data_IF_425513180769
#
_entry.id   IF_425513180769
#
_cell.length_a   1.000
_cell.length_b   1.000
_cell.length_c   1.000
_cell.angle_alpha   90.00
_cell.angle_beta   90.00
_cell.angle_gamma   90.00
#
_symmetry.space_group_name_H-M   'P 1'
#
loop_
_entity.id
_entity.type
_entity.pdbx_description
1 polymer ?
#
# COMPACT_ATOMS: atom_id res chain seq x y z
N UNK A 1 9.93 -48.76 34.15
CA UNK A 1 10.73 -49.49 33.12
C UNK A 1 10.05 -49.67 32.14
N UNK A 2 8.67 -49.45 31.98
CA UNK A 2 7.94 -49.39 30.55
C UNK A 2 8.28 -48.82 29.33
N UNK A 3 8.69 -47.59 29.93
CA UNK A 3 9.15 -46.07 29.01
C UNK A 3 10.75 -46.33 28.96
N UNK A 4 11.75 -47.08 29.44
CA UNK A 4 12.87 -47.29 28.74
C UNK A 4 12.45 -48.43 27.71
N UNK A 5 11.89 -49.62 27.72
CA UNK A 5 11.69 -50.48 26.77
C UNK A 5 11.23 -49.74 25.46
N UNK A 6 10.49 -48.53 25.06
CA UNK A 6 9.94 -48.17 24.22
C UNK A 6 11.06 -47.00 23.61
N UNK A 7 11.62 -46.78 24.10
CA UNK A 7 12.99 -45.48 23.39
C UNK A 7 13.90 -46.54 23.15
N UNK A 8 14.21 -47.23 23.82
CA UNK A 8 15.23 -48.83 23.05
C UNK A 8 14.57 -49.22 21.86
N UNK A 9 13.78 -49.82 21.74
CA UNK A 9 12.17 -50.13 20.48
C UNK A 9 12.81 -49.12 19.46
N UNK A 10 12.33 -47.78 19.87
CA UNK A 10 12.35 -46.66 18.50
C UNK A 10 13.70 -46.61 18.17
N UNK A 11 15.20 -46.86 18.80
CA UNK A 11 16.39 -47.06 18.23
C UNK A 11 17.10 -48.01 18.03
N UNK A 12 16.13 -48.88 17.98
CA UNK A 12 16.53 -50.19 17.10
C UNK A 12 15.44 -49.78 15.66
N UNK A 13 15.19 -49.44 15.63
CA UNK A 13 13.70 -49.25 14.30
C UNK A 13 14.62 -48.30 13.12
N UNK A 14 15.59 -47.21 13.98
CA UNK A 14 15.99 -46.19 13.43
C UNK A 14 17.39 -46.87 12.08
N UNK A 15 17.60 -47.83 13.43
CA UNK A 15 19.02 -48.53 12.85
C UNK A 15 19.14 -49.17 11.69
N UNK A 16 17.75 -49.91 11.47
CA UNK A 16 17.51 -51.35 10.63
C UNK A 16 16.94 -50.31 9.32
N UNK A 17 16.68 -49.05 9.36
CA UNK A 17 16.16 -48.19 8.16
C UNK A 17 17.40 -48.08 6.99
N UNK A 18 18.75 -47.85 7.89
CA UNK A 18 20.02 -47.55 7.23
C UNK A 18 21.16 -48.48 6.80
N UNK A 19 19.92 -49.88 5.93
CA UNK A 19 21.22 -50.92 5.89
C UNK A 19 20.94 -51.75 4.79
N UNK A 20 19.34 -50.89 4.36
CA UNK A 20 18.76 -51.52 3.04
C UNK A 20 18.79 -50.48 1.45
N UNK A 21 19.69 -50.07 1.12
CA UNK A 21 20.14 -49.36 -0.27
C UNK A 21 22.03 -49.90 -0.26
N UNK A 22 21.63 -51.13 -1.23
CA UNK A 22 22.96 -51.57 -2.01
C UNK A 22 22.51 -52.17 -3.47
N UNK A 23 22.70 -51.43 -4.37
CA UNK A 23 23.01 -52.09 -6.04
C UNK A 23 21.95 -51.98 -6.59
N UNK A 24 21.36 -51.10 -7.50
CA UNK A 24 21.22 -51.95 -9.09
C UNK A 24 21.24 -50.43 -9.79
N UNK A 25 22.06 -50.33 -10.96
CA UNK A 25 22.26 -49.18 -12.17
C UNK A 25 20.64 -49.65 -12.99
N UNK A 26 19.98 -48.41 -12.69
CA UNK A 26 19.39 -48.35 -14.28
C UNK A 26 19.14 -46.78 -14.79
N UNK A 27 19.89 -46.51 -15.60
CA UNK A 27 19.63 -44.94 -15.98
C UNK A 27 18.07 -44.84 -16.39
N UNK A 28 17.89 -44.11 -15.92
CA UNK A 28 16.94 -42.35 -16.47
C UNK A 28 16.94 -41.24 -15.57
N UNK A 29 17.96 -40.18 -16.52
CA UNK A 29 17.73 -39.01 -15.99
C UNK A 29 15.92 -38.29 -15.75
N UNK A 30 15.89 -37.85 -14.80
CA UNK A 30 14.93 -36.68 -14.39
C UNK A 30 15.22 -36.05 -13.16
N UNK A 31 16.56 -35.44 -13.56
CA UNK A 31 16.66 -34.13 -12.23
C UNK A 31 15.62 -33.12 -12.03
N UNK A 32 14.54 -33.40 -11.40
CA UNK A 32 13.81 -32.62 -10.70
C UNK A 32 14.42 -32.48 -8.91
N UNK A 33 15.72 -31.64 -9.33
CA UNK A 33 16.04 -30.66 -8.08
C UNK A 33 14.73 -29.83 -7.80
N UNK A 34 14.27 -29.79 -7.06
CA UNK A 34 13.83 -29.22 -6.28
C UNK A 34 14.87 -28.60 -5.46
N UNK A 35 15.27 -27.36 -6.10
CA UNK A 35 16.69 -26.34 -5.51
C UNK A 35 15.93 -25.14 -5.00
N UNK A 36 15.02 -25.53 -3.72
CA UNK A 36 14.99 -24.54 -2.68
C UNK A 36 16.55 -24.20 -2.06
N UNK A 37 17.00 -23.26 -2.75
CA UNK A 37 17.80 -22.12 -2.57
C UNK A 37 17.05 -21.33 -1.43
N UNK A 38 17.77 -21.43 -0.55
CA UNK A 38 17.15 -20.11 0.73
C UNK A 38 17.91 -19.28 -0.07
N UNK A 39 17.48 -18.20 -0.95
CA UNK A 39 18.68 -17.12 -1.36
C UNK A 39 18.84 -16.27 -0.07
N UNK A 40 19.69 -15.94 0.12
CA UNK A 40 20.50 -14.90 1.12
C UNK A 40 20.05 -13.39 0.87
N UNK A 41 19.06 -13.41 0.20
CA UNK A 41 17.92 -12.23 -0.37
C UNK A 41 17.24 -11.49 0.65
N UNK A 42 17.42 -10.44 1.12
CA UNK A 42 16.72 -9.67 2.43
C UNK A 42 15.83 -8.48 2.01
N UNK A 43 14.96 -8.42 1.99
CA UNK A 43 14.21 -7.00 1.63
C UNK A 43 13.52 -6.34 3.09
N UNK A 44 13.82 -5.22 2.96
CA UNK A 44 13.34 -4.13 4.01
C UNK A 44 12.17 -3.10 3.91
N UNK A 45 11.17 -2.92 4.37
CA UNK A 45 9.99 -2.30 4.27
C UNK A 45 9.66 -1.08 4.86
N UNK A 46 9.71 0.33 4.87
CA UNK A 46 9.51 1.41 5.91
C UNK A 46 8.10 2.04 5.90
N UNK A 47 7.30 1.64 6.75
CA UNK A 47 5.98 2.63 6.20
C UNK A 47 5.58 3.56 7.64
N UNK A 48 5.14 4.67 6.78
CA UNK A 48 4.76 5.68 7.96
C UNK A 48 3.46 5.51 8.96
N UNK A 49 2.64 4.69 8.16
CA UNK A 49 1.63 3.71 9.63
C UNK A 49 1.76 3.05 9.61
N UNK A 50 0.74 2.61 10.19
CA UNK A 50 0.31 0.91 9.95
C UNK A 50 -0.77 0.33 9.22
N UNK A 51 -1.59 -1.05 9.18
CA UNK A 51 -2.37 -1.58 9.10
C UNK A 51 -4.07 -0.63 8.85
N UNK A 52 -4.14 -0.21 9.88
CA UNK A 52 -5.39 0.70 10.04
C UNK A 52 -5.02 2.33 8.95
N UNK A 53 -3.77 2.75 8.47
CA UNK A 53 -4.35 3.39 7.07
C UNK A 53 -4.14 3.14 5.78
N UNK A 54 -5.11 3.24 5.39
CA UNK A 54 -5.97 2.68 3.94
C UNK A 54 -4.51 2.73 2.72
N UNK A 55 -3.80 3.74 2.73
CA UNK A 55 -2.71 3.74 1.90
C UNK A 55 -1.35 2.74 2.31
N UNK A 56 -1.18 2.60 3.40
CA UNK A 56 0.02 2.14 4.19
C UNK A 56 -0.27 0.25 3.74
N UNK A 57 -1.59 0.29 4.20
CA UNK A 57 -2.17 -1.54 4.05
C UNK A 57 -1.68 -1.71 2.37
N UNK A 58 -2.01 -0.55 1.64
CA UNK A 58 -1.59 -1.41 0.58
C UNK A 58 -0.23 -1.91 -0.18
N UNK A 59 0.45 -0.87 0.57
CA UNK A 59 2.06 -1.41 0.59
C UNK A 59 2.29 -2.49 1.18
N UNK A 60 1.56 -2.78 2.83
CA UNK A 60 2.15 -3.96 3.29
C UNK A 60 1.70 -5.10 3.07
N UNK A 61 0.55 -4.92 2.51
CA UNK A 61 0.06 -6.66 1.60
C UNK A 61 0.43 -6.68 0.36
N UNK A 62 0.98 -5.97 -0.70
CA UNK A 62 2.12 -5.96 -1.50
C UNK A 62 3.30 -6.40 -1.21
N UNK A 63 3.95 -5.73 0.17
CA UNK A 63 5.13 -6.42 0.18
C UNK A 63 5.24 -8.11 0.83
N UNK A 64 4.01 -8.75 1.60
CA UNK A 64 3.94 -9.98 1.95
C UNK A 64 4.01 -10.53 0.52
N UNK A 65 2.96 -10.50 -0.81
CA UNK A 65 2.36 -11.10 -1.93
C UNK A 65 3.83 -11.02 -2.39
N UNK A 66 4.70 -9.74 -2.47
CA UNK A 66 5.89 -10.12 -3.39
C UNK A 66 7.04 -11.56 -2.70
N UNK A 67 7.14 -11.12 -1.28
CA UNK A 67 8.21 -11.80 -1.02
C UNK A 67 7.65 -13.33 -0.67
N UNK A 68 6.49 -13.52 -0.60
CA UNK A 68 5.87 -15.05 -0.10
C UNK A 68 5.91 -15.60 -1.60
N UNK A 69 5.92 -14.63 -2.85
CA UNK A 69 5.95 -15.41 -4.19
C UNK A 69 7.18 -15.42 -4.78
N UNK A 70 7.96 -14.55 -4.31
CA UNK A 70 9.56 -14.62 -4.67
C UNK A 70 10.52 -15.71 -3.53
N UNK A 71 9.43 -16.19 -2.13
CA UNK A 71 10.43 -17.31 -1.64
C UNK A 71 11.53 -16.25 -1.13
N UNK A 72 11.45 -14.72 -0.69
CA UNK A 72 12.74 -13.95 -0.04
C UNK A 72 12.47 -13.72 1.57
N UNK A 73 13.42 -13.70 2.13
CA UNK A 73 13.32 -12.76 3.16
C UNK A 73 12.90 -11.48 3.21
N UNK A 74 11.82 -10.91 4.08
CA UNK A 74 11.33 -9.27 4.61
C UNK A 74 11.50 -8.96 5.89
N UNK A 75 11.33 -7.98 6.14
CA UNK A 75 11.50 -7.19 7.36
C UNK A 75 10.61 -5.61 7.07
N UNK A 76 8.96 -5.86 7.64
CA UNK A 76 8.24 -4.72 7.60
C UNK A 76 8.44 -4.02 9.31
N UNK A 77 8.80 -2.63 8.67
CA UNK A 77 8.78 -1.34 9.72
C UNK A 77 7.62 -0.65 9.67
N UNK A 78 6.78 -1.10 10.42
CA UNK A 78 6.07 0.11 10.71
C UNK A 78 5.92 1.56 11.89
N UNK A 79 5.00 2.46 11.44
CA UNK A 79 4.72 4.02 12.25
C UNK A 79 6.33 4.68 12.45
N UNK A 80 7.03 4.59 11.01
CA UNK A 80 8.26 4.99 10.87
C UNK A 80 7.62 6.97 10.53
N UNK A 81 8.12 8.15 11.52
CA UNK A 81 7.96 8.89 10.82
C UNK A 81 8.81 9.84 9.60
N UNK A 82 8.27 10.51 9.17
CA UNK A 82 8.75 11.32 8.00
C UNK A 82 9.86 12.63 8.48
N UNK A 83 11.24 11.87 8.78
CA UNK A 83 11.67 12.58 9.70
C UNK A 83 13.15 11.52 9.91
N UNK A 84 14.50 11.54 10.99
CA UNK A 84 15.23 11.11 10.81
C UNK A 84 15.41 9.64 11.23
N UNK A 85 14.27 9.67 12.16
CA UNK A 85 13.56 7.84 12.19
C UNK A 85 13.29 7.33 10.94
N UNK A 86 13.27 7.48 9.66
CA UNK A 86 13.30 7.01 8.37
C UNK A 86 14.46 6.63 8.37
N UNK A 87 15.71 7.69 8.10
CA UNK A 87 17.48 7.27 7.75
C UNK A 87 17.81 6.09 8.70
N UNK A 88 17.38 6.46 10.32
CA UNK A 88 17.64 5.16 11.13
C UNK A 88 17.23 3.90 10.78
N UNK A 89 16.19 3.89 10.84
CA UNK A 89 15.52 2.73 9.80
C UNK A 89 15.94 2.08 8.77
N UNK A 90 16.13 3.34 7.86
CA UNK A 90 17.03 2.26 6.76
C UNK A 90 18.30 2.10 6.71
N UNK A 91 19.07 2.50 7.75
CA UNK A 91 20.70 2.43 8.04
C UNK A 91 20.39 0.91 8.89
N UNK A 92 19.61 0.85 9.82
CA UNK A 92 19.08 -0.99 10.62
C UNK A 92 19.40 -2.08 9.71
N UNK A 93 18.51 -1.38 8.55
CA UNK A 93 18.17 -2.38 7.60
C UNK A 93 19.04 -3.29 6.64
N UNK A 94 19.95 -2.02 6.20
CA UNK A 94 20.81 -1.96 5.93
C UNK A 94 22.02 -3.02 6.70
N UNK A 95 22.22 -2.57 7.92
CA UNK A 95 23.18 -3.39 8.58
C UNK A 95 22.83 -4.56 9.07
N UNK A 96 21.46 -4.97 8.88
CA UNK A 96 21.04 -6.09 9.31
C UNK A 96 20.87 -7.16 8.06
N UNK A 97 21.45 -6.42 6.74
CA UNK A 97 21.92 -7.09 5.78
C UNK A 97 20.61 -7.22 4.47
N UNK A 98 19.54 -6.67 5.00
CA UNK A 98 18.79 -6.15 3.63
C UNK A 98 19.24 -5.38 2.45
N UNK A 99 19.31 -6.05 1.53
CA UNK A 99 19.67 -5.72 -0.13
C UNK A 99 18.92 -4.96 -1.07
N UNK A 100 17.53 -4.30 -0.47
CA UNK A 100 16.78 -3.88 -1.34
C UNK A 100 16.01 -2.81 -0.16
N UNK A 101 15.28 -2.22 -0.17
CA UNK A 101 14.78 -1.36 0.95
C UNK A 101 14.00 -0.36 0.23
N UNK A 102 12.68 -0.64 0.65
CA UNK A 102 11.67 0.20 -0.16
C UNK A 102 11.15 1.40 1.48
N UNK A 103 10.67 2.67 0.99
CA UNK A 103 9.90 3.45 1.76
C UNK A 103 8.90 4.08 1.22
N UNK A 104 7.46 3.89 1.60
CA UNK A 104 6.18 3.98 1.22
C UNK A 104 5.83 5.99 1.36
N UNK A 105 6.39 6.84 1.92
CA UNK A 105 5.58 8.02 2.47
C UNK A 105 7.00 9.04 1.80
N UNK A 106 5.97 9.93 1.11
CA UNK A 106 6.29 11.17 0.33
C UNK A 106 7.34 12.01 1.20
N UNK A 107 7.36 12.06 2.11
CA UNK A 107 8.47 12.67 3.48
C UNK A 107 9.41 11.88 3.61
N UNK A 108 9.53 11.08 3.34
CA UNK A 108 11.01 9.70 3.21
C UNK A 108 11.79 9.90 2.67
N UNK A 109 11.43 10.62 1.44
CA UNK A 109 12.48 10.54 0.14
C UNK A 109 13.73 11.17 0.83
N UNK A 110 13.82 12.43 1.12
CA UNK A 110 15.05 12.81 1.44
C UNK A 110 16.18 11.80 2.36
N UNK A 111 15.29 11.49 3.52
CA UNK A 111 16.26 10.22 4.07
C UNK A 111 16.59 9.13 3.63
N UNK A 112 15.88 8.27 2.82
CA UNK A 112 16.10 7.58 1.87
C UNK A 112 17.62 8.02 0.74
N UNK A 113 17.38 8.80 -0.11
CA UNK A 113 18.40 9.29 -0.32
C UNK A 113 19.64 9.52 0.26
N UNK A 114 19.67 10.12 1.15
CA UNK A 114 21.05 9.81 2.53
C UNK A 114 21.24 8.67 3.26
N UNK A 115 20.64 7.46 3.02
CA UNK A 115 19.93 6.34 3.59
C UNK A 115 21.36 5.44 1.88
N UNK A 116 20.76 5.77 0.65
CA UNK A 116 21.65 5.73 -0.35
C UNK A 116 22.86 5.76 -0.52
N UNK A 117 22.92 7.44 0.10
CA UNK A 117 24.29 7.78 -0.24
C UNK A 117 25.42 6.96 0.63
N UNK A 118 25.10 6.51 2.14
CA UNK A 118 25.94 6.06 2.96
C UNK A 118 26.08 4.67 2.82
N UNK A 119 25.00 4.11 2.14
CA UNK A 119 25.05 2.56 1.88
C UNK A 119 25.11 1.89 0.12
N UNK A 120 25.86 2.44 -0.36
CA UNK A 120 26.34 1.99 -2.25
C UNK A 120 25.90 0.61 -2.46
N UNK A 121 25.99 -0.01 -1.39
CA UNK A 121 25.99 -1.46 -2.41
C UNK A 121 24.08 -2.02 -1.74
N UNK A 122 23.59 -1.27 -1.07
CA UNK A 122 22.19 -1.53 -1.05
C UNK A 122 21.38 -0.72 -2.05
N UNK A 123 20.19 -1.52 -2.33
CA UNK A 123 19.31 -0.71 -3.53
C UNK A 123 17.70 0.15 -2.64
N UNK A 124 17.45 1.11 -2.95
CA UNK A 124 16.82 1.75 -2.17
C UNK A 124 15.37 3.21 -3.25
N UNK A 125 14.60 2.21 -2.70
CA UNK A 125 13.26 2.38 -3.83
C UNK A 125 12.05 3.56 -2.89
N UNK A 126 11.93 4.12 -3.56
CA UNK A 126 10.73 4.76 -2.75
C UNK A 126 9.69 5.59 -3.44
N UNK A 127 8.48 5.36 -2.89
CA UNK A 127 7.41 5.51 -3.66
C UNK A 127 6.87 7.19 -3.47
N UNK A 128 6.22 7.60 -4.76
CA UNK A 128 5.76 8.87 -4.51
C UNK A 128 6.60 9.89 -4.42
N UNK A 129 8.18 9.76 -4.55
CA UNK A 129 8.73 10.64 -4.50
C UNK A 129 9.69 11.26 -6.04
N UNK A 130 10.36 12.29 -6.18
CA UNK A 130 10.63 12.57 -7.55
C UNK A 130 12.34 13.23 -7.86
N UNK A 131 13.16 12.71 -7.38
CA UNK A 131 14.46 13.08 -6.99
C UNK A 131 15.07 12.12 -7.29
N UNK A 132 15.07 10.56 -7.98
CA UNK A 132 16.20 9.79 -8.26
C UNK A 132 16.80 10.41 -9.65
N UNK A 133 15.90 10.77 -10.56
CA UNK A 133 16.37 11.68 -11.69
C UNK A 133 17.08 13.06 -11.92
N UNK A 134 17.30 13.33 -10.26
CA UNK A 134 18.34 14.55 -10.21
C UNK A 134 19.45 14.65 -9.89
N UNK A 135 19.35 13.30 -8.86
CA UNK A 135 20.61 12.38 -7.50
C UNK A 135 21.39 11.90 -7.74
N UNK A 136 21.01 11.14 -9.37
CA UNK A 136 22.29 10.77 -10.16
C UNK A 136 23.09 9.48 -8.94
N UNK A 137 22.12 8.71 -8.02
CA UNK A 137 22.68 7.78 -7.30
C UNK A 137 22.11 6.57 -8.43
N UNK A 138 22.94 5.40 -8.58
CA UNK A 138 22.72 4.43 -9.01
C UNK A 138 22.00 3.26 -8.30
N UNK A 139 22.04 3.68 -7.26
CA UNK A 139 20.80 2.72 -6.09
C UNK A 139 19.97 3.21 -5.52
N UNK A 140 19.30 4.44 -6.07
CA UNK A 140 18.26 5.12 -5.50
C UNK A 140 17.06 5.63 -6.78
N UNK A 141 15.75 4.54 -6.79
CA UNK A 141 14.87 4.67 -7.32
C UNK A 141 13.70 5.38 -6.68
N UNK A 142 12.82 6.03 -8.08
CA UNK A 142 10.97 6.58 -7.47
C UNK A 142 10.41 5.13 -8.39
N UNK A 143 9.26 5.29 -8.02
CA UNK A 143 8.21 5.08 -8.27
C UNK A 143 6.49 5.73 -7.95
N UNK A 144 5.91 5.95 -8.94
CA UNK A 144 4.41 6.49 -8.79
C UNK A 144 3.61 6.11 -9.64
N UNK A 145 2.43 5.45 -9.47
CA UNK A 145 1.54 4.91 -9.45
C UNK A 145 0.56 5.88 -9.94
N UNK A 146 -0.13 5.65 -11.19
CA UNK A 146 -1.46 6.24 -12.03
C UNK A 146 -2.27 6.15 -11.23
N UNK A 147 -2.68 6.75 -10.21
CA UNK A 147 -3.42 6.73 -9.23
C UNK A 147 -4.62 7.37 -9.58
N UNK A 148 -4.33 8.48 -10.60
CA UNK A 148 -5.50 9.81 -10.73
C UNK A 148 -6.37 8.98 -11.84
N UNK A 149 -5.48 7.77 -12.49
CA UNK A 149 -6.62 7.24 -13.60
C UNK A 149 -8.39 6.54 -12.84
N UNK A 150 -7.11 5.83 -12.00
CA UNK A 150 -8.70 5.34 -10.87
C UNK A 150 -9.52 6.39 -10.06
N UNK A 151 -8.89 7.22 -9.53
CA UNK A 151 -10.38 8.72 -9.12
C UNK A 151 -10.60 8.90 -10.01
N UNK A 152 -10.21 9.47 -11.17
CA UNK A 152 -11.09 9.49 -12.76
C UNK A 152 -12.47 8.75 -12.69
N UNK A 153 -12.31 7.23 -12.48
CA UNK A 153 -13.45 5.94 -12.29
C UNK A 153 -14.14 5.98 -11.34
N UNK A 154 -13.64 6.19 -10.37
CA UNK A 154 -14.43 6.93 -8.93
C UNK A 154 -14.57 8.13 -8.92
N UNK A 155 -14.78 8.81 -9.45
CA UNK A 155 -15.58 10.06 -9.90
C UNK A 155 -16.67 9.84 -10.84
N UNK A 156 -16.21 9.25 -11.66
CA UNK A 156 -17.83 8.77 -12.89
C UNK A 156 -18.34 8.24 -12.04
N UNK A 157 -17.99 7.18 -10.76
CA UNK A 157 -19.59 6.75 -10.21
C UNK A 157 -19.73 7.45 -8.95
N UNK A 158 -18.84 8.59 -8.49
CA UNK A 158 -19.75 9.58 -7.79
C UNK A 158 -20.81 10.46 -8.63
N UNK A 159 -20.38 11.14 -9.57
CA UNK A 159 -21.53 11.72 -11.02
C UNK A 159 -22.74 10.55 -11.37
N UNK A 160 -22.58 9.50 -11.28
CA UNK A 160 -23.77 8.14 -11.36
C UNK A 160 -24.39 8.08 -10.01
N UNK A 161 -24.04 8.56 -9.14
CA UNK A 161 -24.64 8.37 -7.66
C UNK A 161 -25.34 9.69 -7.33
N UNK A 162 -24.60 10.80 -7.83
CA UNK A 162 -25.41 12.20 -7.75
C UNK A 162 -26.78 12.31 -8.51
N UNK A 163 -26.68 11.72 -9.99
CA UNK A 163 -27.63 11.85 -10.98
C UNK A 163 -29.07 10.83 -10.55
N UNK A 164 -28.21 9.84 -9.41
CA UNK A 164 -29.38 8.72 -9.02
C UNK A 164 -30.06 9.36 -7.98
N UNK A 165 -29.69 10.13 -7.12
CA UNK A 165 -29.82 11.01 -5.77
C UNK A 165 -31.01 11.99 -6.27
N UNK A 166 -30.24 12.71 -7.83
CA UNK A 166 -31.12 13.88 -8.49
C UNK A 166 -31.96 13.23 -9.11
N UNK A 167 -32.56 12.07 -9.25
CA UNK A 167 -33.47 11.54 -10.07
C UNK A 167 -34.49 10.83 -9.35
N UNK A 168 -34.27 10.40 -8.33
CA UNK A 168 -34.94 9.95 -6.53
C UNK A 168 -35.88 11.73 -6.23
N UNK A 169 -35.19 12.46 -6.68
CA UNK A 169 -35.57 14.18 -6.21
C UNK A 169 -34.85 14.18 -4.60
N UNK A 170 -33.92 13.62 -3.83
CA UNK A 170 -33.08 14.24 -3.25
C UNK A 170 -33.06 15.37 -2.84
N UNK A 171 -32.69 16.11 -4.04
CA UNK A 171 -32.33 17.43 -4.44
C UNK A 171 -32.15 17.96 -5.83
N UNK A 172 -32.01 18.94 -5.96
CA UNK A 172 -31.98 19.33 -7.84
C UNK A 172 -30.39 19.68 -8.31
N UNK A 173 -30.72 19.52 -9.44
CA UNK A 173 -29.14 19.60 -10.46
C UNK A 173 -28.22 20.35 -9.72
N UNK A 174 -28.54 21.51 -9.60
CA UNK A 174 -27.60 22.98 -9.38
C UNK A 174 -26.86 22.66 -7.97
N UNK A 175 -27.98 22.16 -6.92
CA UNK A 175 -27.28 21.31 -5.95
C UNK A 175 -26.20 20.20 -5.55
N UNK A 176 -25.94 19.38 -6.81
CA UNK A 176 -24.90 18.61 -6.79
C UNK A 176 -23.31 19.08 -6.85
N UNK A 177 -23.45 19.20 -5.05
CA UNK A 177 -21.96 19.41 -4.76
C UNK A 177 -21.51 17.99 -4.04
N UNK A 178 -19.97 18.11 -4.22
CA UNK A 178 -19.06 17.01 -3.55
C UNK A 178 -18.15 17.62 -2.81
N UNK A 179 -17.84 17.15 -1.34
CA UNK A 179 -16.78 17.43 -0.77
C UNK A 179 -15.66 16.27 -0.47
N UNK A 180 -14.20 17.16 -0.87
CA UNK A 180 -12.93 16.48 -0.75
C UNK A 180 -12.37 16.61 0.34
N UNK A 181 -12.22 15.79 1.09
CA UNK A 181 -10.83 15.62 2.14
C UNK A 181 -9.77 15.38 1.89
N UNK A 182 -8.34 16.38 1.91
CA UNK A 182 -7.03 16.44 1.21
C UNK A 182 -6.30 16.23 2.50
N UNK A 183 -4.90 15.65 2.30
CA UNK A 183 -4.13 15.79 3.20
C UNK A 183 -3.13 17.23 3.07
N UNK A 184 -2.75 17.15 2.12
CA UNK A 184 -1.88 18.23 1.51
C UNK A 184 -2.13 18.60 0.20
N UNK A 185 -1.67 20.13 -0.37
CA UNK A 185 -1.56 20.83 -1.20
C UNK A 185 -0.50 20.48 -2.26
N UNK A 186 0.17 19.43 -1.69
CA UNK A 186 0.67 18.37 -2.98
C UNK A 186 0.32 17.66 -4.32
N UNK A 187 1.18 17.92 -5.20
CA UNK A 187 1.12 17.55 -6.52
C UNK A 187 0.11 16.45 -7.46
N UNK A 188 0.41 15.71 -5.69
CA UNK A 188 -0.42 14.13 -5.73
C UNK A 188 -1.74 14.17 -5.24
N UNK A 189 -1.96 14.69 -4.53
CA UNK A 189 -3.49 15.15 -3.93
C UNK A 189 -3.83 16.05 -4.60
N UNK A 190 -3.74 17.04 -5.82
CA UNK A 190 -3.99 17.95 -6.27
C UNK A 190 -4.74 17.19 -7.58
N UNK A 191 -3.97 16.49 -7.97
CA UNK A 191 -4.27 15.82 -9.17
C UNK A 191 -5.33 14.68 -9.34
N UNK A 192 -5.29 13.89 -8.23
CA UNK A 192 -6.07 13.10 -7.69
C UNK A 192 -7.46 13.65 -7.43
N UNK A 193 -7.65 14.88 -6.41
CA UNK A 193 -9.00 15.44 -6.59
C UNK A 193 -9.76 15.81 -7.97
N UNK A 194 -8.59 16.75 -9.00
CA UNK A 194 -9.38 17.10 -9.86
C UNK A 194 -9.55 15.99 -11.05
N UNK A 195 -8.74 14.99 -11.27
CA UNK A 195 -8.99 13.65 -11.83
C UNK A 195 -10.49 13.45 -11.67
N UNK A 196 -10.49 12.82 -9.99
CA UNK A 196 -11.95 12.97 -9.48
C UNK A 196 -13.67 13.61 -10.11
N UNK A 197 -13.00 15.09 -9.80
CA UNK A 197 -13.64 16.31 -10.29
C UNK A 197 -14.10 15.97 -12.03
N UNK A 198 -13.18 15.67 -12.56
CA UNK A 198 -13.56 15.59 -13.43
C UNK A 198 -14.32 14.54 -14.00
N UNK A 199 -13.86 13.68 -13.48
CA UNK A 199 -14.85 11.83 -13.79
C UNK A 199 -16.14 12.34 -13.45
N UNK A 200 -16.43 12.86 -12.23
CA UNK A 200 -17.89 12.99 -11.91
C UNK A 200 -18.39 14.14 -12.68
N UNK A 201 -17.98 14.75 -13.55
CA UNK A 201 -18.41 15.96 -14.18
C UNK A 201 -18.78 15.41 -16.05
N UNK A 202 -17.99 14.62 -15.89
CA UNK A 202 -18.05 13.27 -17.06
C UNK A 202 -19.49 13.26 -17.30
N UNK A 203 -19.92 13.02 -16.61
CA UNK A 203 -21.57 12.32 -16.32
C UNK A 203 -22.85 13.10 -15.56
N UNK A 204 -22.04 13.98 -14.76
CA UNK A 204 -23.06 14.81 -14.02
C UNK A 204 -22.27 16.16 -14.15
N UNK A 205 -23.07 16.69 -15.12
CA UNK A 205 -22.35 18.46 -15.44
C UNK A 205 -22.26 19.32 -14.75
N UNK A 206 -23.34 19.76 -14.15
CA UNK A 206 -23.65 20.49 -13.18
C UNK A 206 -23.12 20.34 -11.50
N UNK A 207 -22.28 19.14 -11.53
CA UNK A 207 -21.38 18.92 -10.19
C UNK A 207 -20.36 19.89 -9.59
N UNK A 208 -20.36 20.20 -8.73
CA UNK A 208 -19.37 21.14 -8.23
C UNK A 208 -18.68 20.43 -7.13
N UNK A 209 -17.14 21.41 -6.67
CA UNK A 209 -16.56 20.46 -5.32
C UNK A 209 -16.41 21.86 -4.71
N UNK A 210 -16.04 21.64 -3.18
CA UNK A 210 -15.29 22.19 -2.69
C UNK A 210 -14.27 21.09 -1.75
N UNK A 211 -13.27 21.29 -1.86
CA UNK A 211 -11.95 21.05 -1.35
C UNK A 211 -11.37 21.72 0.42
N UNK A 212 -11.26 20.57 1.33
CA UNK A 212 -10.69 20.76 2.36
C UNK A 212 -9.27 20.14 3.11
N UNK A 213 -8.29 20.84 3.54
CA UNK A 213 -7.33 19.91 3.67
C UNK A 213 -6.64 20.12 5.30
N UNK A 214 -6.73 18.73 6.01
CA UNK A 214 -6.11 18.56 7.05
C UNK A 214 -4.42 18.96 7.50
N UNK A 215 -3.96 18.92 6.63
CA UNK A 215 -2.05 19.43 6.95
C UNK A 215 -1.70 18.36 7.59
N UNK A 216 -2.43 16.47 7.54
CA UNK A 216 -1.83 15.34 8.15
C UNK A 216 -1.96 14.27 7.14
N UNK A 217 -1.51 13.20 6.45
CA UNK A 217 -1.41 12.01 5.94
C UNK A 217 -3.24 11.51 6.72
N UNK A 218 -2.99 10.97 8.08
CA UNK A 218 -3.75 10.40 8.87
C UNK A 218 -3.97 11.49 9.69
N UNK A 219 -5.09 12.10 10.28
CA UNK A 219 -5.64 12.44 11.55
C UNK A 219 -7.37 11.99 11.58
N UNK A 220 -7.35 11.00 11.76
CA UNK A 220 -9.02 10.56 11.85
C UNK A 220 -10.09 11.89 12.61
N UNK A 221 -9.79 12.95 13.60
CA UNK A 221 -10.25 13.68 13.81
C UNK A 221 -10.54 14.90 12.92
N UNK A 222 -9.27 15.41 12.82
CA UNK A 222 -9.50 16.71 11.27
C UNK A 222 -10.37 16.08 10.43
N UNK A 223 -10.02 14.67 9.67
CA UNK A 223 -10.64 14.12 8.54
C UNK A 223 -11.54 14.13 8.92
N UNK A 224 -12.85 13.66 9.98
CA UNK A 224 -14.08 13.60 10.37
C UNK A 224 -14.98 15.42 10.36
N UNK A 225 -13.91 15.73 11.22
CA UNK A 225 -14.65 17.19 11.18
C UNK A 225 -14.23 18.09 9.98
N UNK A 226 -13.55 17.53 8.71
CA UNK A 226 -13.60 18.60 7.65
C UNK A 226 -14.09 17.72 6.76
N UNK A 227 -14.40 16.36 6.91
CA UNK A 227 -15.50 15.77 6.19
C UNK A 227 -17.30 16.67 6.49
N UNK A 228 -17.43 16.50 8.14
CA UNK A 228 -18.55 16.86 8.61
C UNK A 228 -18.62 18.54 8.49
N UNK A 229 -18.10 19.54 8.57
CA UNK A 229 -18.18 20.84 7.69
C UNK A 229 -18.34 20.87 6.27
N UNK A 230 -17.69 19.57 5.62
CA UNK A 230 -18.57 19.90 3.68
C UNK A 230 -19.88 19.66 3.80
N UNK A 231 -20.34 18.32 4.78
CA UNK A 231 -21.92 17.94 4.51
C UNK A 231 -22.78 19.15 5.23
N UNK A 232 -22.41 20.38 6.19
CA UNK A 232 -22.84 21.31 6.83
C UNK A 232 -22.89 22.01 5.30
N UNK A 233 -21.72 22.20 4.65
CA UNK A 233 -21.67 23.12 3.32
C UNK A 233 -22.50 22.58 2.20
N UNK A 234 -23.21 21.73 2.60
CA UNK A 234 -24.21 20.95 1.49
C UNK A 234 -23.89 19.99 0.40
N UNK A 235 -22.81 19.63 0.84
CA UNK A 235 -21.99 18.39 0.23
C UNK A 235 -23.02 17.59 0.16
N UNK A 236 -23.08 16.52 -1.10
CA UNK A 236 -24.36 15.52 -1.27
C UNK A 236 -23.31 14.29 -1.35
N UNK A 237 -21.81 14.31 -1.31
CA UNK A 237 -21.03 13.05 -1.69
C UNK A 237 -19.87 13.74 -1.04
N UNK A 238 -19.52 12.56 -0.11
CA UNK A 238 -17.63 12.90 -0.02
C UNK A 238 -16.32 12.29 -0.43
N UNK A 239 -15.55 12.25 -0.50
CA UNK A 239 -14.55 11.74 -1.27
C UNK A 239 -13.30 12.33 -0.35
N UNK A 240 -12.43 11.56 -0.25
CA UNK A 240 -10.77 11.70 0.18
C UNK A 240 -9.52 11.41 -0.04
N UNK A 241 -8.21 12.29 0.00
CA UNK A 241 -7.13 11.58 -0.17
C UNK A 241 -6.48 11.87 0.79
N UNK A 242 -6.59 11.31 2.32
CA UNK A 242 -5.91 11.17 3.20
C UNK A 242 -6.76 9.62 3.68
N UNK A 243 -5.67 8.96 4.94
CA UNK A 243 -6.10 7.68 5.08
C UNK A 243 -6.52 6.98 6.17
N UNK A 244 -7.36 8.01 6.75
CA UNK A 244 -7.47 6.94 7.84
C UNK A 244 -9.60 7.14 7.78
N UNK A 245 -9.80 6.32 9.24
CA UNK A 245 -11.49 5.97 9.10
C UNK A 245 -12.73 7.25 9.36
N UNK A 246 -11.74 8.75 8.86
CA UNK A 246 -12.46 9.45 9.77
C UNK A 246 -13.94 10.18 9.11
N UNK A 247 -13.43 10.27 7.82
CA UNK A 247 -14.48 11.14 6.81
C UNK A 247 -15.65 10.06 6.22
N UNK A 248 -15.17 8.40 6.43
CA UNK A 248 -16.38 7.37 6.00
C UNK A 248 -17.36 7.22 7.05
N UNK A 249 -16.54 7.85 8.62
CA UNK A 249 -17.71 7.70 9.86
C UNK A 249 -18.08 8.67 9.66
N UNK A 250 -17.70 10.19 9.20
CA UNK A 250 -18.76 11.13 8.91
C UNK A 250 -20.02 11.14 8.27
N UNK A 251 -19.22 10.24 6.85
CA UNK A 251 -20.14 9.83 6.00
C UNK A 251 -21.48 9.19 6.42
N UNK A 252 -21.28 7.73 7.30
CA UNK A 252 -21.73 6.87 7.40
C UNK A 252 -22.73 7.59 8.49
N UNK A 253 -22.55 8.40 9.85
CA UNK A 253 -23.47 9.40 10.72
C UNK A 253 -24.60 10.06 10.10
N UNK A 254 -24.26 10.39 8.52
CA UNK A 254 -24.96 11.54 7.95
C UNK A 254 -25.62 10.88 7.07
N UNK A 255 -25.52 9.81 6.60
CA UNK A 255 -26.39 8.86 5.53
C UNK A 255 -26.03 9.79 4.20
N UNK A 256 -24.69 10.18 4.12
CA UNK A 256 -24.12 10.68 2.72
C UNK A 256 -23.29 9.91 2.13
N UNK A 257 -23.47 9.47 0.57
CA UNK A 257 -22.48 8.39 0.26
C UNK A 257 -20.45 8.81 0.16
N UNK A 258 -20.11 7.64 0.81
CA UNK A 258 -18.61 7.90 0.38
C UNK A 258 -17.46 7.15 -0.24
N UNK A 259 -17.11 7.68 -1.12
CA UNK A 259 -16.02 6.94 -2.07
C UNK A 259 -14.36 7.53 -1.16
N UNK A 260 -14.17 6.72 -1.11
CA UNK A 260 -12.90 6.02 -0.70
C UNK A 260 -11.24 6.50 -1.04
N UNK A 261 -10.55 5.57 -0.48
CA UNK A 261 -9.22 6.14 -0.93
C UNK A 261 -7.78 4.82 -0.94
N UNK A 262 -7.44 4.49 -1.78
CA UNK A 262 -6.53 3.39 -1.64
C UNK A 262 -7.04 1.85 -1.09
N UNK A 263 -8.06 2.24 -0.27
CA UNK A 263 -8.89 1.09 0.53
C UNK A 263 -10.36 0.85 0.40
N UNK A 264 -10.80 -0.13 0.62
CA UNK A 264 -12.34 -0.53 1.45
C UNK A 264 -12.17 0.21 2.90
N UNK A 265 -13.47 1.18 2.48
CA UNK A 265 -14.08 1.97 3.43
C UNK A 265 -15.31 1.53 4.43
N UNK A 266 -15.75 0.22 3.51
CA UNK A 266 -17.19 -0.59 3.58
C UNK A 266 -17.05 -0.97 4.94
N UNK A 267 -16.08 -1.58 5.57
CA UNK A 267 -16.25 -1.75 7.28
C UNK A 267 -16.87 -0.17 8.45
N UNK A 268 -16.59 0.43 8.10
CA UNK A 268 -16.65 1.87 8.77
C UNK A 268 -17.96 2.56 8.31
N UNK A 269 -18.36 2.26 7.02
CA UNK A 269 -19.57 3.54 6.24
C UNK A 269 -20.05 2.18 5.68
N UNK A 270 -20.77 0.97 6.15
CA UNK A 270 -21.65 -0.29 5.70
C UNK A 270 -22.62 0.46 4.86
N UNK A 271 -23.52 1.63 5.12
CA UNK A 271 -24.83 2.15 4.15
C UNK A 271 -24.06 3.10 3.42
N UNK A 272 -23.43 3.60 3.39
CA UNK A 272 -23.07 4.99 2.63
C UNK A 272 -21.85 4.52 1.74
N UNK A 273 -20.82 3.43 1.82
CA UNK A 273 -19.78 3.43 1.15
C UNK A 273 -20.23 3.36 -0.38
N UNK A 274 -19.62 3.91 -1.27
CA UNK A 274 -19.87 3.62 -2.73
C UNK A 274 -18.68 2.52 -3.63
N UNK A 275 -17.54 2.99 -3.59
CA UNK A 275 -16.56 3.28 -4.28
C UNK A 275 -15.32 3.37 -3.72
N UNK A 276 -14.39 2.40 -3.81
CA UNK A 276 -12.43 2.98 -3.70
C UNK A 276 -11.54 2.36 -4.70
N UNK A 277 -10.94 3.30 -5.13
CA UNK A 277 -9.80 3.45 -6.21
C UNK A 277 -8.37 2.83 -5.21
N UNK A 278 -7.76 1.48 -5.73
CA UNK A 278 -6.66 0.91 -5.10
C UNK A 278 -5.34 1.48 -6.13
N UNK A 279 -4.32 1.32 -5.72
CA UNK A 279 -2.92 0.86 -6.35
C UNK A 279 -2.78 -0.74 -5.66
N UNK A 280 -2.39 -1.29 -6.93
CA UNK A 280 -1.58 -2.75 -6.22
C UNK A 280 -0.12 -2.27 -6.88
N UNK A 281 0.72 -2.73 -5.48
CA UNK A 281 1.83 -2.32 -5.38
C UNK A 281 2.90 -3.59 -5.52
N UNK A 282 2.37 -4.47 -5.52
CA UNK A 282 2.93 -5.97 -5.54
C UNK A 282 3.44 -6.53 -6.84
N UNK A 283 3.42 -6.01 -8.27
CA UNK A 283 4.13 -6.20 -9.24
C UNK A 283 5.47 -5.57 -9.65
N UNK A 284 4.66 -4.14 -9.04
CA UNK A 284 6.54 -2.94 -8.60
C UNK A 284 7.44 -3.38 -7.70
N UNK A 285 7.16 -4.39 -6.70
CA UNK A 285 7.96 -4.88 -5.87
C UNK A 285 8.62 -5.99 -6.26
N UNK A 286 7.32 -6.95 -7.06
CA UNK A 286 8.20 -8.34 -7.68
C UNK A 286 9.24 -8.01 -8.37
N UNK A 287 8.97 -6.86 -9.55
CA UNK A 287 10.05 -6.62 -10.52
C UNK A 287 11.26 -5.76 -10.06
N UNK A 288 10.72 -4.87 -9.03
CA UNK A 288 11.95 -4.46 -8.70
C UNK A 288 13.14 -5.23 -7.81
N UNK A 289 12.52 -6.26 -6.70
CA UNK A 289 13.15 -7.70 -5.88
C UNK A 289 13.86 -8.08 -7.38
N UNK A 290 13.44 -8.45 -8.16
CA UNK A 290 13.89 -9.51 -9.22
C UNK A 290 15.07 -9.02 -9.81
N UNK A 291 14.93 -7.36 -9.78
CA UNK A 291 15.94 -6.72 -10.92
C UNK A 291 17.22 -6.23 -9.98
N UNK A 292 16.83 -6.26 -8.26
CA UNK A 292 18.16 -5.90 -7.69
C UNK A 292 18.84 -7.66 -7.36
N UNK A 293 17.94 -8.70 -7.62
CA UNK A 293 18.19 -9.98 -7.39
C UNK A 293 19.16 -10.48 -8.31
N UNK A 294 18.95 -10.33 -9.70
CA UNK A 294 19.93 -10.30 -10.84
C UNK A 294 21.38 -9.43 -11.15
N UNK A 295 21.08 -8.15 -9.77
CA UNK A 295 22.26 -7.41 -10.06
C UNK A 295 21.89 -6.17 -11.14
N UNK A 296 20.94 -6.00 -11.99
CA UNK A 296 20.42 -4.53 -12.86
C UNK A 296 20.16 -3.31 -12.13
#
# INVERSE_FOLDING_TARGET
EMKKFLALLLSLVMVLALVACGDKKDDTNTDDQDNNEVTDFKVGFIMLHDENSTYDLNFINAAKEACETLGVEYTIVTNVPEGQECYDKAAELADAGCNIIFADSFGHEDYMIQAAKDFPDVQFCHSTGTKAHTEGLSNYHNAFASIYEGRYLAGVAAGMKLNEMIANGEFSADEAKIGYVGAFTYAEVISGYTSFFLGARSVCPTATMEVTFTGSWYDETAEKEGAQKLIQNGCKLISQHADSMGAPTACETAGVPDVSYNGSTEAACPNTYLISSRIDWAPYYEYAITAAMNGE
#
